data_IF_427737271872
#
_entry.id   IF_427737271872
#
_cell.length_a   1.000
_cell.length_b   1.000
_cell.length_c   1.000
_cell.angle_alpha   90.00
_cell.angle_beta   90.00
_cell.angle_gamma   90.00
#
_symmetry.space_group_name_H-M   'P 1'
#
loop_
_entity.id
_entity.type
_entity.pdbx_description
1 polymer ?
#
# COMPACT_ATOMS: atom_id res chain seq x y z
N UNK A 1 17.70 1.05 11.36
CA UNK A 1 16.89 1.22 10.37
C UNK A 1 17.42 0.97 8.32
N UNK A 2 17.64 1.32 7.67
CA UNK A 2 17.88 1.68 6.30
C UNK A 2 16.72 2.54 5.78
N UNK A 3 17.12 4.14 5.72
CA UNK A 3 16.27 4.99 5.03
C UNK A 3 16.44 4.82 3.62
N UNK A 4 17.44 4.71 2.85
CA UNK A 4 17.40 4.15 1.63
C UNK A 4 16.46 3.14 0.88
N UNK A 5 16.77 2.07 1.48
CA UNK A 5 15.92 1.01 1.51
C UNK A 5 14.41 1.44 1.55
N UNK A 6 13.60 1.74 3.08
CA UNK A 6 12.33 2.12 2.76
C UNK A 6 12.05 3.24 1.36
N UNK A 7 12.54 3.84 0.99
CA UNK A 7 12.57 5.32 0.42
C UNK A 7 12.57 4.09 -1.50
N UNK A 8 13.27 3.37 -1.92
CA UNK A 8 13.57 2.77 -2.57
C UNK A 8 12.07 1.93 -3.15
N UNK A 9 12.21 1.06 -2.01
CA UNK A 9 10.44 0.04 -1.61
C UNK A 9 9.37 0.79 -2.03
N UNK A 10 9.28 2.19 -1.28
CA UNK A 10 8.08 3.14 -1.47
C UNK A 10 7.95 3.65 -2.82
N UNK A 11 8.96 3.77 -3.63
CA UNK A 11 9.35 4.27 -5.17
C UNK A 11 8.17 2.71 -5.77
N UNK A 12 9.42 1.62 -5.77
CA UNK A 12 8.96 0.56 -6.36
C UNK A 12 7.45 0.52 -6.46
N UNK A 13 6.82 0.45 -5.22
CA UNK A 13 5.59 -0.07 -5.08
C UNK A 13 4.80 1.06 -5.74
N UNK A 14 5.12 2.62 -5.39
CA UNK A 14 4.35 3.88 -6.64
C UNK A 14 4.26 3.40 -7.68
N UNK A 15 5.30 2.89 -8.36
CA UNK A 15 5.69 2.55 -9.89
C UNK A 15 4.80 1.33 -10.34
N UNK A 16 4.12 0.54 -9.26
CA UNK A 16 3.53 -0.51 -9.48
C UNK A 16 2.47 -0.37 -10.69
N UNK A 17 2.02 -1.33 -11.53
CA UNK A 17 0.92 -1.17 -12.76
C UNK A 17 0.08 -1.69 -12.62
N UNK A 18 0.06 -3.28 -11.71
CA UNK A 18 -0.28 -4.34 -11.75
C UNK A 18 -0.81 -4.27 -10.30
N UNK A 19 -2.11 -3.08 -10.30
CA UNK A 19 -2.88 -3.58 -9.16
C UNK A 19 -3.50 -4.04 -8.25
N UNK A 20 -4.04 -4.54 -7.10
CA UNK A 20 -4.44 -5.54 -6.69
C UNK A 20 -3.70 -7.26 -6.77
N UNK A 21 -3.09 -6.98 -8.04
CA UNK A 21 -2.33 -8.55 -8.14
C UNK A 21 -1.34 -8.45 -7.55
N UNK A 22 -0.20 -7.45 -7.93
CA UNK A 22 0.84 -7.40 -6.84
C UNK A 22 0.48 -6.14 -5.46
N UNK A 23 0.24 -6.58 -4.46
CA UNK A 23 -0.55 -6.03 -3.35
C UNK A 23 0.20 -4.45 -2.81
N UNK A 24 0.94 -3.42 -3.62
CA UNK A 24 1.51 -2.47 -3.56
C UNK A 24 0.11 -1.29 -2.05
N UNK A 25 -0.77 -1.73 -2.27
CA UNK A 25 -1.91 -1.01 -1.21
C UNK A 25 -1.58 -1.82 -0.24
N UNK A 26 -0.87 -3.08 0.68
CA UNK A 26 -0.62 -2.96 1.88
C UNK A 26 0.51 -3.00 2.39
N UNK A 27 1.60 -1.77 1.67
CA UNK A 27 2.71 -1.46 1.88
C UNK A 27 2.34 0.10 2.64
N UNK A 28 2.05 0.27 4.14
CA UNK A 28 1.48 1.21 4.74
C UNK A 28 2.68 2.09 5.14
N UNK A 29 2.91 3.64 5.67
CA UNK A 29 4.09 4.15 6.55
C UNK A 29 3.96 3.70 7.96
N UNK A 30 5.06 3.70 8.64
CA UNK A 30 5.06 3.79 10.07
C UNK A 30 4.08 4.84 10.85
N UNK A 31 3.51 4.50 11.69
CA UNK A 31 1.43 5.39 11.81
C UNK A 31 1.25 5.04 11.22
N UNK A 32 0.96 4.32 10.52
CA UNK A 32 -0.52 3.72 9.68
C UNK A 32 -1.29 4.61 8.56
N UNK A 33 -0.39 5.67 7.91
CA UNK A 33 -0.73 6.98 7.22
C UNK A 33 -0.70 6.06 5.66
N UNK A 34 -1.47 6.31 5.38
CA UNK A 34 -1.80 5.98 3.36
C UNK A 34 -1.17 7.23 2.80
N UNK A 35 -0.49 6.93 2.13
CA UNK A 35 0.16 7.49 1.15
C UNK A 35 0.56 6.92 -0.46
N UNK A 36 1.00 7.32 -1.56
CA UNK A 36 2.08 6.90 -2.10
C UNK A 36 1.28 5.94 -2.99
N UNK A 37 -0.02 5.57 -3.27
CA UNK A 37 -0.58 4.33 -3.93
C UNK A 37 -0.72 5.35 -5.68
N UNK A 38 -0.48 4.58 -6.47
CA UNK A 38 -0.61 5.06 -7.85
C UNK A 38 -1.84 5.70 -7.93
N UNK A 39 -2.81 4.32 -8.05
CA UNK A 39 -4.69 4.75 -8.11
C UNK A 39 -5.30 5.57 -6.93
N UNK A 40 -4.58 6.25 -5.90
CA UNK A 40 -4.69 7.44 -5.00
C UNK A 40 -5.51 6.63 -3.60
N UNK A 41 -5.08 7.37 -2.29
CA UNK A 41 -5.01 7.25 -1.06
C UNK A 41 -6.96 6.61 -0.78
N UNK A 42 -7.42 6.99 -1.42
CA UNK A 42 -9.02 6.86 -1.12
C UNK A 42 -9.14 5.02 -1.34
N UNK A 43 -8.50 4.79 -2.62
CA UNK A 43 -9.03 3.44 -3.54
C UNK A 43 -7.91 2.48 -2.56
N UNK A 44 -6.70 3.10 -1.77
CA UNK A 44 -6.26 1.99 -1.15
C UNK A 44 -6.36 1.48 0.55
N UNK A 45 -7.57 2.65 0.84
CA UNK A 45 -8.45 2.74 2.30
C UNK A 45 -9.18 1.49 1.54
N UNK A 46 -10.23 1.95 0.56
CA UNK A 46 -10.93 1.01 0.65
C UNK A 46 -10.55 -0.66 0.53
N UNK A 47 -9.82 -0.79 -0.45
CA UNK A 47 -8.95 -2.19 -0.75
C UNK A 47 -8.34 -3.01 0.64
N UNK A 48 -7.45 -1.78 1.79
CA UNK A 48 -7.51 -2.44 2.76
C UNK A 48 -9.00 -2.68 4.03
N UNK A 49 -9.63 -1.83 3.88
CA UNK A 49 -10.61 -2.19 4.72
C UNK A 49 -12.03 -3.38 4.06
N UNK A 50 -11.67 -4.07 2.63
CA UNK A 50 -12.26 -5.14 2.34
C UNK A 50 -11.67 -5.78 2.48
N UNK A 51 -10.16 -6.31 2.59
CA UNK A 51 -9.38 -7.13 3.69
C UNK A 51 -9.34 -7.71 4.58
N UNK A 52 -9.77 -6.55 5.20
CA UNK A 52 -10.26 -6.69 6.68
C UNK A 52 -11.00 -7.19 7.14
N UNK A 53 -12.36 -7.02 6.55
CA UNK A 53 -13.57 -7.88 6.82
C UNK A 53 -13.42 -9.22 6.27
N UNK A 54 -12.43 -9.72 5.24
CA UNK A 54 -12.79 -10.77 4.52
C UNK A 54 -11.60 -11.63 5.90
N UNK A 55 -11.21 -11.23 6.55
CA UNK A 55 -9.96 -12.10 7.70
C UNK A 55 -10.70 -12.15 8.81
N UNK A 56 -12.07 -11.41 8.82
CA UNK A 56 -13.12 -12.10 10.05
C UNK A 56 -14.11 -13.21 9.48
N UNK A 57 -13.95 -13.74 8.73
CA UNK A 57 -15.04 -14.66 7.91
C UNK A 57 -13.71 -16.32 8.64
#
# INVERSE_FOLDING_TARGET
ALPRAARAVAGACAANSLAVIVPCHRVVREGGALSGYRWGTARKAQLLAREAQHEEE
#
